data_IF_303908924337
#
_entry.id   IF_303908924337
#
_cell.length_a   1.000
_cell.length_b   1.000
_cell.length_c   1.000
_cell.angle_alpha   90.00
_cell.angle_beta   90.00
_cell.angle_gamma   90.00
#
_symmetry.space_group_name_H-M   'P 1'
#
loop_
_entity.id
_entity.type
_entity.pdbx_description
1 polymer ?
#
# COMPACT_ATOMS: atom_id res chain seq x y z
N UNK A 1 6.13 -52.47 23.76
CA UNK A 1 5.67 -51.91 23.19
C UNK A 1 6.45 -51.76 21.67
N UNK A 2 5.70 -52.24 20.72
CA UNK A 2 7.13 -52.23 19.49
C UNK A 2 6.46 -50.80 18.85
N UNK A 3 8.04 -50.63 17.91
CA UNK A 3 7.94 -49.41 17.13
C UNK A 3 6.67 -49.59 15.89
N UNK A 4 6.32 -50.68 15.74
CA UNK A 4 4.99 -50.24 15.07
C UNK A 4 3.71 -50.03 15.02
N UNK A 5 3.44 -49.47 16.36
CA UNK A 5 2.30 -48.64 17.18
C UNK A 5 2.03 -46.92 16.92
N UNK A 6 3.64 -46.38 16.68
CA UNK A 6 3.53 -44.88 16.29
C UNK A 6 3.59 -44.75 14.63
N UNK A 7 3.53 -45.62 13.98
CA UNK A 7 3.66 -45.30 12.50
C UNK A 7 2.22 -44.80 12.45
N UNK A 8 1.15 -44.38 12.62
CA UNK A 8 -0.09 -43.87 12.22
C UNK A 8 -0.98 -42.86 12.89
N UNK A 9 0.05 -42.22 13.70
CA UNK A 9 -0.59 -40.92 14.42
C UNK A 9 0.09 -39.86 13.77
N UNK A 10 -0.37 -38.93 12.82
CA UNK A 10 -0.19 -37.43 12.41
C UNK A 10 -0.95 -36.64 13.79
N UNK A 11 0.20 -36.46 14.37
CA UNK A 11 -0.81 -35.53 15.42
C UNK A 11 -1.33 -34.05 15.11
N UNK A 12 -2.34 -33.72 15.81
CA UNK A 12 -3.44 -32.28 15.39
C UNK A 12 -2.98 -31.33 15.60
N UNK A 13 -1.56 -31.32 15.59
CA UNK A 13 -1.14 -29.53 15.48
C UNK A 13 -0.53 -28.85 14.62
N UNK A 14 -1.05 -29.54 13.63
CA UNK A 14 -1.13 -28.46 11.95
C UNK A 14 -1.20 -27.03 11.82
N UNK A 15 -2.39 -27.02 12.52
CA UNK A 15 -2.65 -25.50 12.37
C UNK A 15 -1.53 -24.60 12.88
N UNK A 16 -0.74 -24.73 13.61
CA UNK A 16 0.31 -23.79 14.57
C UNK A 16 1.25 -23.80 13.58
N UNK A 17 1.98 -24.85 12.80
CA UNK A 17 2.67 -24.65 11.91
C UNK A 17 2.88 -24.04 10.61
N UNK A 18 1.83 -23.54 10.13
CA UNK A 18 1.23 -22.87 9.31
C UNK A 18 1.78 -22.01 9.00
N UNK A 19 1.34 -21.14 10.01
CA UNK A 19 1.58 -19.48 10.86
C UNK A 19 3.01 -19.43 10.65
N UNK A 20 4.14 -20.35 11.24
CA UNK A 20 5.35 -20.23 11.13
C UNK A 20 6.13 -20.45 10.06
N UNK A 21 5.67 -20.57 9.03
CA UNK A 21 6.41 -20.61 7.70
C UNK A 21 6.93 -19.03 7.42
N UNK A 22 7.60 -19.25 7.23
CA UNK A 22 8.24 -17.96 6.08
C UNK A 22 8.28 -17.28 4.97
N UNK A 23 7.71 -16.58 4.48
CA UNK A 23 7.60 -16.20 3.28
C UNK A 23 8.31 -16.71 2.51
N UNK A 24 8.12 -17.81 1.38
CA UNK A 24 9.20 -17.64 -0.11
C UNK A 24 8.74 -16.72 -0.81
N UNK A 25 9.90 -16.44 -0.90
CA UNK A 25 9.83 -14.53 -1.56
C UNK A 25 9.47 -15.15 -3.40
N UNK A 26 10.59 -16.37 -4.11
CA UNK A 26 10.14 -16.81 -5.19
C UNK A 26 9.05 -17.23 -5.94
N UNK A 27 8.21 -18.14 -4.74
CA UNK A 27 6.83 -18.26 -4.70
C UNK A 27 6.00 -17.33 -4.72
N UNK A 28 6.16 -16.34 -3.86
CA UNK A 28 5.23 -15.25 -3.38
C UNK A 28 5.18 -14.55 -5.17
N UNK A 29 6.03 -14.11 -5.74
CA UNK A 29 6.46 -13.21 -6.88
C UNK A 29 6.20 -14.32 -8.71
N UNK A 30 6.05 -15.92 -8.43
CA UNK A 30 5.69 -16.36 -9.30
C UNK A 30 3.45 -16.32 -9.18
N UNK A 31 3.08 -16.33 -8.19
CA UNK A 31 1.90 -16.02 -7.94
C UNK A 31 1.19 -14.59 -7.89
N UNK A 32 1.87 -13.83 -8.09
CA UNK A 32 1.66 -12.61 -7.98
C UNK A 32 1.65 -11.86 -9.25
N UNK A 33 2.68 -12.38 -10.13
CA UNK A 33 2.99 -11.68 -11.52
C UNK A 33 1.80 -11.56 -12.55
N UNK A 34 0.88 -13.05 -12.30
CA UNK A 34 -0.10 -12.78 -12.93
C UNK A 34 -1.46 -11.37 -12.60
N UNK A 35 -1.29 -11.65 -11.46
CA UNK A 35 -2.36 -10.63 -10.40
C UNK A 35 -2.04 -9.13 -10.43
N UNK A 36 -0.75 -8.59 -10.70
CA UNK A 36 -0.17 -7.39 -10.86
C UNK A 36 -1.20 -6.54 -11.27
N UNK A 37 -1.96 -6.74 -12.49
CA UNK A 37 -3.18 -6.16 -12.80
C UNK A 37 -4.17 -5.57 -11.75
N UNK A 38 -4.39 -6.42 -10.80
CA UNK A 38 -5.13 -6.15 -9.83
C UNK A 38 -4.65 -4.93 -9.05
N UNK A 39 -3.75 -4.81 -8.43
CA UNK A 39 -3.41 -3.40 -7.91
C UNK A 39 -3.45 -2.56 -8.35
N UNK A 40 -2.79 -2.12 -10.10
CA UNK A 40 -3.01 -1.22 -11.03
C UNK A 40 -4.38 -0.88 -10.72
N UNK A 41 -4.98 -2.01 -11.42
CA UNK A 41 -6.78 -1.72 -11.16
C UNK A 41 -7.83 -1.15 -9.96
N UNK A 42 -6.96 -1.64 -8.84
CA UNK A 42 -7.03 -0.93 -7.04
C UNK A 42 -6.71 0.60 -7.18
N UNK A 43 -5.54 0.54 -7.89
CA UNK A 43 -5.16 2.26 -7.62
C UNK A 43 -6.06 2.63 -8.68
N UNK A 44 -6.42 2.95 -9.87
CA UNK A 44 -7.50 3.83 -10.77
C UNK A 44 -8.03 3.58 -9.69
N UNK A 45 -9.28 2.36 -9.44
CA UNK A 45 -10.51 2.51 -8.42
C UNK A 45 -9.93 3.37 -7.44
N UNK A 46 -9.28 3.50 -6.81
CA UNK A 46 -8.65 4.69 -5.85
C UNK A 46 -8.91 5.71 -6.03
N UNK A 47 -8.00 6.22 -7.06
CA UNK A 47 -7.65 7.46 -7.38
C UNK A 47 -9.25 8.15 -8.33
N UNK A 48 -10.16 7.68 -9.19
CA UNK A 48 -11.88 7.80 -9.13
C UNK A 48 -12.73 8.08 -7.83
N UNK A 49 -12.29 6.95 -6.95
CA UNK A 49 -13.14 7.18 -6.30
C UNK A 49 -12.82 8.28 -5.12
N UNK A 50 -11.38 8.69 -4.72
CA UNK A 50 -11.12 9.90 -4.03
C UNK A 50 -11.41 11.27 -4.81
N UNK A 51 -11.37 11.02 -6.17
CA UNK A 51 -11.39 12.23 -7.01
C UNK A 51 -13.28 12.46 -7.28
N UNK A 52 -14.05 11.59 -7.34
CA UNK A 52 -15.08 11.55 -6.63
C UNK A 52 -15.74 12.50 -5.83
N UNK A 53 -15.71 11.53 -4.51
CA UNK A 53 -15.40 12.23 -2.98
C UNK A 53 -15.09 13.44 -2.96
N UNK A 54 -14.11 14.04 -3.93
CA UNK A 54 -13.59 15.61 -3.35
C UNK A 54 -14.47 16.48 -4.09
N UNK A 55 -14.78 16.34 -5.67
CA UNK A 55 -16.18 16.57 -6.11
C UNK A 55 -17.11 17.09 -5.73
N UNK A 56 -17.73 15.82 -4.61
CA UNK A 56 -18.78 16.08 -4.29
C UNK A 56 -18.80 16.87 -2.82
N UNK A 57 -17.82 16.90 -2.12
CA UNK A 57 -17.31 17.75 -0.75
C UNK A 57 -17.04 19.73 -1.04
N UNK A 58 -16.62 19.43 -2.93
CA UNK A 58 -16.22 20.70 -3.15
C UNK A 58 -17.43 20.90 -3.55
N UNK A 59 -18.58 20.49 -4.12
CA UNK A 59 -19.69 20.83 -4.47
C UNK A 59 -20.49 21.58 -3.29
N UNK A 60 -20.87 20.68 -1.98
CA UNK A 60 -21.24 20.58 -1.16
C UNK A 60 -20.79 21.60 -0.17
N UNK A 61 -19.52 22.07 -0.04
CA UNK A 61 -18.94 23.27 0.72
C UNK A 61 -18.40 24.82 -0.44
N UNK A 62 -18.81 24.47 -1.66
CA UNK A 62 -19.21 25.49 -2.28
C UNK A 62 -19.69 26.71 -1.66
N UNK A 63 -19.51 27.75 -1.26
CA UNK A 63 -19.71 28.71 -0.50
C UNK A 63 -20.30 29.83 -2.16
N UNK A 64 -21.01 31.25 -1.12
CA UNK A 64 -20.70 31.79 -2.89
C UNK A 64 -19.36 32.87 -3.56
N UNK A 65 -20.15 32.80 -4.67
CA UNK A 65 -18.92 33.52 -5.48
C UNK A 65 -18.12 34.68 -4.83
N UNK A 66 -16.85 34.54 -4.60
CA UNK A 66 -15.89 35.32 -3.99
C UNK A 66 -15.62 36.00 -5.26
N UNK A 67 -15.49 37.71 -4.80
CA UNK A 67 -14.55 38.44 -5.70
C UNK A 67 -13.35 39.30 -5.37
N UNK A 68 -12.27 38.90 -5.32
CA UNK A 68 -10.82 39.83 -4.70
C UNK A 68 -10.55 40.42 -5.18
N UNK A 69 -10.54 42.12 -4.76
CA UNK A 69 -9.78 42.92 -5.47
C UNK A 69 -8.09 43.06 -4.55
N UNK A 70 -7.42 43.56 -4.94
CA UNK A 70 -6.09 43.23 -4.46
C UNK A 70 -4.98 45.10 -4.78
N UNK A 71 -4.60 45.34 -3.43
CA UNK A 71 -3.73 46.71 -3.65
C UNK A 71 -2.58 46.42 -2.90
N UNK A 72 -1.28 46.58 -3.54
CA UNK A 72 -0.43 46.56 -3.53
C UNK A 72 0.50 48.01 -2.71
N UNK A 73 0.66 47.99 -1.91
CA UNK A 73 1.04 49.25 -0.25
C UNK A 73 2.72 49.24 -0.41
N UNK A 74 3.05 50.56 -1.15
CA UNK A 74 4.15 51.24 -1.02
C UNK A 74 4.52 51.42 0.77
N UNK A 75 5.48 51.60 1.52
CA UNK A 75 5.33 51.95 2.93
C UNK A 75 6.81 52.43 2.70
N UNK A 76 6.75 53.86 3.00
CA UNK A 76 8.05 54.23 3.08
C UNK A 76 8.50 54.74 4.56
N UNK A 77 9.92 54.44 4.54
CA UNK A 77 10.24 54.16 6.10
C UNK A 77 11.21 55.19 6.04
N UNK A 78 11.25 56.35 7.72
CA UNK A 78 12.31 57.17 7.90
C UNK A 78 13.44 57.02 8.53
N UNK A 79 14.12 55.88 7.79
CA UNK A 79 15.50 55.61 8.10
C UNK A 79 16.74 56.36 7.71
N UNK A 80 17.16 56.80 9.04
CA UNK A 80 19.02 57.03 8.97
C UNK A 80 19.76 55.86 9.07
N UNK A 81 20.82 56.41 7.83
CA UNK A 81 21.67 55.03 6.90
C UNK A 81 22.28 53.92 7.98
N UNK A 82 22.64 54.52 9.25
CA UNK A 82 23.31 53.94 10.11
C UNK A 82 22.36 53.14 10.91
N UNK A 83 21.64 53.33 10.86
CA UNK A 83 20.49 52.48 12.40
C UNK A 83 20.57 50.68 12.14
N UNK A 84 21.02 49.87 12.47
CA UNK A 84 21.36 48.62 12.02
C UNK A 84 20.05 47.97 12.94
N UNK A 85 19.83 48.24 14.15
CA UNK A 85 18.17 48.14 14.82
C UNK A 85 17.23 48.63 14.26
N UNK A 86 17.31 49.27 13.45
CA UNK A 86 16.11 49.17 12.29
C UNK A 86 15.54 48.85 11.46
N UNK A 87 16.81 48.24 11.30
CA UNK A 87 16.72 47.69 9.65
C UNK A 87 16.07 45.86 10.60
N UNK A 88 16.55 45.87 11.57
CA UNK A 88 16.20 44.69 12.38
C UNK A 88 14.67 44.52 12.51
N UNK A 89 14.30 45.77 13.23
CA UNK A 89 12.99 46.44 13.19
C UNK A 89 12.28 46.49 12.13
N UNK A 90 12.47 46.71 10.98
CA UNK A 90 11.49 46.40 9.64
C UNK A 90 11.50 45.22 9.28
N UNK A 91 12.17 44.78 9.60
CA UNK A 91 12.31 42.92 9.09
C UNK A 91 11.38 41.93 10.14
N UNK A 92 11.01 42.43 11.96
CA UNK A 92 10.31 42.61 12.84
C UNK A 92 8.58 42.62 12.63
N UNK A 93 8.23 43.73 11.71
CA UNK A 93 6.92 43.97 11.04
C UNK A 93 6.43 42.92 10.38
N UNK A 94 6.27 41.75 10.69
CA UNK A 94 5.54 40.89 9.91
C UNK A 94 4.17 41.21 8.71
N UNK A 95 3.53 40.14 8.33
CA UNK A 95 2.45 40.37 7.70
C UNK A 95 1.08 40.43 9.00
N UNK A 96 1.25 39.59 9.89
CA UNK A 96 0.39 39.91 11.19
C UNK A 96 0.38 40.95 11.54
N UNK A 97 1.60 41.70 12.29
CA UNK A 97 1.60 43.01 12.34
C UNK A 97 0.29 43.91 11.57
N UNK A 98 0.91 44.50 10.43
CA UNK A 98 0.19 45.09 9.09
C UNK A 98 -1.22 44.65 9.03
N UNK A 99 -1.17 43.58 9.29
CA UNK A 99 -3.18 42.73 9.57
C UNK A 99 -3.60 43.27 10.34
N UNK A 100 -3.31 43.23 11.98
CA UNK A 100 -3.96 43.85 13.03
C UNK A 100 -3.94 45.37 12.73
N UNK A 101 -2.73 46.05 12.17
CA UNK A 101 -2.94 47.49 12.29
C UNK A 101 -4.02 47.96 10.92
N UNK A 102 -4.29 47.29 9.93
CA UNK A 102 -5.12 48.19 9.12
C UNK A 102 -6.45 47.44 9.49
N UNK A 103 -6.95 46.33 10.55
CA UNK A 103 -8.01 46.29 11.65
C UNK A 103 -8.02 46.98 12.58
N UNK A 104 -7.20 47.47 12.64
CA UNK A 104 -7.43 48.83 14.00
C UNK A 104 -8.19 50.02 13.95
N UNK A 105 -8.65 50.55 14.65
CA UNK A 105 -9.83 51.82 14.34
C UNK A 105 -9.75 53.42 13.67
N UNK A 106 -8.35 53.50 13.61
CA UNK A 106 -7.49 54.14 13.24
C UNK A 106 -8.11 53.51 11.78
N UNK A 107 -7.73 52.94 11.04
CA UNK A 107 -8.11 52.87 9.47
C UNK A 107 -9.48 52.21 8.84
N UNK A 108 -9.82 51.44 9.93
CA UNK A 108 -11.34 51.32 9.97
C UNK A 108 -12.56 52.14 10.03
N UNK A 109 -12.18 52.97 11.12
CA UNK A 109 -13.15 53.77 11.15
C UNK A 109 -13.42 55.08 9.82
N UNK A 110 -12.34 55.35 9.26
CA UNK A 110 -12.30 55.80 8.14
C UNK A 110 -13.00 55.14 6.58
N UNK A 111 -12.56 53.61 6.89
CA UNK A 111 -12.86 53.10 5.59
C UNK A 111 -14.69 52.63 5.74
N UNK A 112 -14.79 52.90 7.07
CA UNK A 112 -16.30 52.72 7.57
C UNK A 112 -17.35 53.86 7.08
N UNK A 113 -16.89 55.20 7.41
CA UNK A 113 -17.66 56.25 6.98
C UNK A 113 -17.60 56.28 5.43
N UNK A 114 -16.39 55.48 4.58
CA UNK A 114 -16.60 55.60 3.39
C UNK A 114 -17.05 54.79 2.77
N UNK A 115 -17.42 53.70 3.11
CA UNK A 115 -18.58 52.39 2.96
C UNK A 115 -19.52 52.01 3.74
N UNK A 116 -20.71 52.95 4.10
CA UNK A 116 -21.42 52.87 4.67
C UNK A 116 -22.11 51.53 4.73
N UNK A 117 -22.62 51.17 3.35
CA UNK A 117 -23.39 49.77 3.37
C UNK A 117 -23.08 48.11 3.76
N UNK A 118 -21.39 48.35 4.59
CA UNK A 118 -20.79 47.27 5.45
C UNK A 118 -20.25 47.26 6.64
N UNK A 119 -20.64 46.81 7.66
CA UNK A 119 -20.40 46.53 8.68
C UNK A 119 -19.16 46.28 9.31
N UNK A 120 -18.60 46.91 9.97
CA UNK A 120 -17.48 46.55 10.87
C UNK A 120 -16.38 45.21 10.79
N UNK A 121 -17.54 43.94 11.08
CA UNK A 121 -17.12 42.74 10.78
C UNK A 121 -16.84 41.90 9.66
N UNK A 122 -17.66 43.03 9.10
CA UNK A 122 -17.70 42.34 7.71
C UNK A 122 -16.14 43.00 6.60
N UNK A 123 -15.98 44.44 6.95
CA UNK A 123 -14.97 44.85 6.72
C UNK A 123 -13.95 44.02 7.65
N UNK A 124 -13.84 43.87 8.70
CA UNK A 124 -12.65 43.07 9.15
C UNK A 124 -12.30 41.88 8.58
N UNK A 125 -13.43 40.89 8.53
CA UNK A 125 -13.49 39.71 7.81
C UNK A 125 -13.23 40.07 6.45
N UNK A 126 -13.68 40.77 5.73
CA UNK A 126 -12.79 40.81 4.18
C UNK A 126 -11.28 41.30 3.77
N UNK A 127 -10.78 41.63 4.99
CA UNK A 127 -9.54 42.13 4.77
C UNK A 127 -8.33 40.98 5.13
N UNK A 128 -7.53 40.69 4.30
CA UNK A 128 -6.29 39.46 4.76
C UNK A 128 -4.89 40.68 3.99
N UNK A 129 -3.74 40.30 4.35
CA UNK A 129 -2.59 40.66 4.18
C UNK A 129 -1.59 39.49 3.59
N UNK A 130 -0.51 39.20 2.60
CA UNK A 130 0.83 38.51 2.59
C UNK A 130 1.63 40.05 2.24
N UNK A 131 2.58 39.34 2.52
CA UNK A 131 3.97 40.29 2.77
C UNK A 131 4.82 39.65 1.27
N UNK A 132 5.15 40.73 1.18
CA UNK A 132 6.17 40.29 -0.75
C UNK A 132 6.92 40.30 0.00
N UNK A 133 8.26 39.65 -0.30
CA UNK A 133 9.56 39.21 -0.03
C UNK A 133 10.31 40.07 0.80
N UNK A 134 9.98 42.05 0.17
CA UNK A 134 10.43 43.16 0.45
C UNK A 134 9.72 44.02 1.60
N UNK A 135 9.76 44.36 2.40
CA UNK A 135 9.24 44.55 3.68
C UNK A 135 8.90 46.30 3.34
N UNK A 136 8.89 47.04 2.48
CA UNK A 136 8.40 48.07 1.56
C UNK A 136 7.29 47.57 1.09
N UNK A 137 6.78 46.41 0.66
CA UNK A 137 5.30 46.29 -0.21
C UNK A 137 4.83 45.44 0.71
N UNK A 138 3.43 46.11 1.04
CA UNK A 138 2.40 45.58 1.36
C UNK A 138 1.12 44.90 0.35
N UNK A 139 0.82 43.38 0.66
CA UNK A 139 0.13 43.01 -0.57
C UNK A 139 -1.23 42.94 0.34
N UNK A 140 -2.47 43.68 0.43
CA UNK A 140 -3.71 43.32 1.05
C UNK A 140 -4.70 43.13 -0.08
N UNK A 141 -5.50 42.05 0.37
CA UNK A 141 -6.52 41.18 -0.42
C UNK A 141 -7.74 41.60 0.39
N UNK A 142 -8.63 42.18 -0.38
CA UNK A 142 -10.44 42.89 -0.21
C UNK A 142 -11.17 41.53 -1.00
N UNK A 143 -11.98 40.74 0.42
CA UNK A 143 -12.93 39.45 -0.52
C UNK A 143 -14.24 39.64 -0.07
N UNK A 144 -14.51 40.04 -0.93
CA UNK A 144 -16.53 39.65 -0.70
C UNK A 144 -17.44 39.21 -1.74
N UNK A 145 -18.75 39.16 -1.27
CA UNK A 145 -19.74 37.95 -2.29
C UNK A 145 -19.84 38.86 -3.90
N UNK A 146 -19.76 40.69 -3.51
CA UNK A 146 -20.15 41.76 -4.46
C UNK A 146 -18.83 42.10 -5.24
N UNK A 147 -18.59 42.36 -6.40
CA UNK A 147 -17.29 42.83 -6.98
C UNK A 147 -17.49 44.29 -6.54
N UNK A 148 -18.49 45.19 -6.55
CA UNK A 148 -18.08 46.84 -6.60
C UNK A 148 -18.11 46.60 -5.08
N UNK A 149 -18.51 45.86 -3.87
CA UNK A 149 -17.79 46.22 -2.72
C UNK A 149 -16.94 46.01 -2.59
N UNK A 150 -16.19 44.46 -3.16
CA UNK A 150 -15.09 44.35 -2.88
C UNK A 150 -13.81 45.48 -3.22
N UNK A 151 -14.25 46.35 -4.59
CA UNK A 151 -13.63 47.58 -4.89
C UNK A 151 -14.03 48.64 -4.30
N UNK A 152 -14.99 48.92 -3.64
CA UNK A 152 -15.16 50.32 -3.25
C UNK A 152 -14.47 50.03 -1.55
N UNK A 153 -14.17 48.94 -1.19
CA UNK A 153 -13.55 48.63 0.19
C UNK A 153 -12.05 49.01 0.20
N UNK A 154 -11.62 48.40 -1.22
CA UNK A 154 -10.22 48.27 -1.66
C UNK A 154 -10.11 50.24 -1.84
N UNK A 155 -10.61 50.44 -2.27
CA UNK A 155 -10.28 52.40 -2.88
C UNK A 155 -10.42 53.13 -1.52
N UNK A 156 -11.53 52.85 -0.22
CA UNK A 156 -11.41 53.35 0.85
C UNK A 156 -10.30 52.64 1.45
N UNK A 157 -10.05 51.86 1.77
CA UNK A 157 -8.67 51.84 2.59
C UNK A 157 -7.39 51.82 1.72
N UNK A 158 -7.58 52.59 -0.07
CA UNK A 158 -6.14 53.36 -0.48
C UNK A 158 -6.18 55.04 0.68
N UNK A 159 -7.19 55.22 0.42
CA UNK A 159 -7.83 56.75 0.94
C UNK A 159 -6.95 56.54 2.81
N UNK A 160 -7.31 55.59 3.49
CA UNK A 160 -7.32 55.38 4.79
C UNK A 160 -5.44 55.47 5.42
N UNK A 161 -5.38 54.05 4.52
CA UNK A 161 -3.75 53.77 4.47
C UNK A 161 -3.32 55.23 4.24
N UNK A 162 -3.19 55.92 3.65
CA UNK A 162 -2.55 57.33 3.15
C UNK A 162 -2.56 58.07 4.10
N UNK A 163 -3.79 58.28 5.02
CA UNK A 163 -3.93 59.17 6.12
C UNK A 163 -3.35 59.11 7.12
N UNK A 164 -3.79 57.10 7.44
CA UNK A 164 -2.65 56.60 8.04
C UNK A 164 -1.12 56.91 8.58
N UNK A 165 -0.64 56.63 7.11
CA UNK A 165 0.97 56.93 7.01
C UNK A 165 1.47 58.33 7.32
N UNK A 166 0.32 59.87 6.81
CA UNK A 166 0.43 60.82 7.10
C UNK A 166 0.68 61.19 8.57
N UNK A 167 -0.92 60.75 9.65
CA UNK A 167 -0.38 60.74 10.89
C UNK A 167 0.92 60.04 11.62
N UNK A 168 1.43 58.86 11.26
CA UNK A 168 2.82 58.45 11.37
C UNK A 168 4.29 58.99 11.10
N UNK A 169 3.74 60.44 10.01
CA UNK A 169 5.20 61.00 9.56
C UNK A 169 6.21 61.56 11.09
N UNK A 170 7.74 60.82 11.32
CA UNK A 170 8.29 61.20 12.20
C UNK A 170 8.15 60.41 13.45
N UNK A 171 7.36 59.37 13.23
CA UNK A 171 7.09 58.29 14.13
C UNK A 171 7.59 57.20 13.55
N UNK A 172 8.24 56.97 12.58
CA UNK A 172 9.15 55.79 11.80
C UNK A 172 8.83 55.26 10.19
N UNK A 173 7.51 56.25 9.48
CA UNK A 173 7.07 56.19 8.46
C UNK A 173 7.13 57.69 7.74
N UNK A 174 7.60 57.90 6.11
CA UNK A 174 7.39 58.86 5.90
C UNK A 174 5.99 58.66 4.67
N UNK A 175 5.66 57.96 4.96
CA UNK A 175 4.30 57.40 3.74
C UNK A 175 3.93 56.79 3.36
N UNK A 176 2.43 56.06 3.27
CA UNK A 176 2.03 54.93 2.51
C UNK A 176 1.32 54.91 0.98
N UNK A 177 1.94 54.33 -0.09
CA UNK A 177 1.26 54.85 -1.05
C UNK A 177 0.85 53.59 -1.61
N UNK A 178 -0.81 53.81 -2.92
CA UNK A 178 -0.75 52.25 -3.56
C UNK A 178 -0.13 52.47 -4.93
N UNK A 179 0.67 51.32 -4.73
CA UNK A 179 1.70 50.97 -5.73
C UNK A 179 1.33 50.72 -6.53
N UNK A 180 0.15 49.45 -6.66
CA UNK A 180 -0.77 48.58 -7.64
C UNK A 180 -2.13 48.46 -7.73
N UNK A 181 -3.05 48.78 -8.08
CA UNK A 181 -4.29 48.49 -7.71
C UNK A 181 -5.15 47.35 -8.82
N UNK A 182 -5.59 46.05 -8.53
CA UNK A 182 -5.86 44.65 -9.21
C UNK A 182 -7.52 44.85 -8.86
N UNK A 183 -8.10 45.33 -9.93
CA UNK A 183 -9.63 45.72 -9.57
C UNK A 183 -10.35 44.19 -9.13
N UNK A 184 -11.66 43.69 -8.67
CA UNK A 184 -11.84 42.69 -8.24
C UNK A 184 -12.06 41.73 -9.48
N UNK A 185 -11.34 40.44 -9.27
CA UNK A 185 -11.77 39.15 -9.86
C UNK A 185 -12.17 37.87 -8.59
N UNK A 186 -12.71 37.46 -10.13
CA UNK A 186 -13.76 35.82 -9.13
C UNK A 186 -12.67 35.33 -8.65
N UNK A 187 -12.78 34.88 -7.22
CA UNK A 187 -11.83 33.54 -6.69
C UNK A 187 -12.36 32.39 -6.80
N UNK A 188 -11.63 31.83 -8.02
CA UNK A 188 -11.79 30.48 -8.11
C UNK A 188 -11.00 29.87 -6.89
N UNK A 189 -11.57 28.61 -6.28
CA UNK A 189 -10.84 27.48 -5.20
C UNK A 189 -10.24 27.16 -5.94
N UNK A 190 -9.08 26.69 -5.40
CA UNK A 190 -7.94 26.26 -6.20
C UNK A 190 -8.27 24.65 -6.47
N UNK A 191 -8.29 24.12 -7.45
CA UNK A 191 -8.61 22.67 -8.09
C UNK A 191 -7.75 21.98 -7.15
N UNK A 192 -8.00 20.99 -6.30
CA UNK A 192 -6.88 19.94 -5.82
C UNK A 192 -7.67 19.01 -5.87
N UNK A 193 -8.69 18.50 -7.18
CA UNK A 193 -8.96 17.29 -7.61
C UNK A 193 -7.77 16.36 -8.02
N UNK A 194 -6.68 16.88 -8.88
CA UNK A 194 -5.59 15.98 -9.12
C UNK A 194 -4.99 15.81 -7.96
N UNK A 195 -4.79 16.10 -6.77
CA UNK A 195 -4.17 15.54 -5.04
C UNK A 195 -4.69 14.99 -4.55
N UNK A 196 -5.68 14.94 -4.88
CA UNK A 196 -7.33 14.09 -4.01
C UNK A 196 -7.36 12.67 -4.95
N UNK A 197 -7.03 12.65 -6.29
CA UNK A 197 -6.94 11.36 -7.00
C UNK A 197 -5.46 10.85 -7.22
N UNK A 198 -4.70 11.23 -7.06
CA UNK A 198 -3.01 10.93 -6.67
C UNK A 198 -2.87 10.40 -5.44
N UNK A 199 -3.56 10.69 -4.32
CA UNK A 199 -4.01 10.60 -3.15
C UNK A 199 -4.59 9.35 -2.73
N UNK A 200 -6.18 9.08 -3.51
CA UNK A 200 -6.64 8.05 -3.80
C UNK A 200 -5.92 6.70 -4.45
N UNK A 201 -5.21 7.22 -5.32
CA UNK A 201 -4.28 6.06 -6.26
C UNK A 201 -3.09 5.19 -5.18
N UNK A 202 -2.62 6.11 -4.86
CA UNK A 202 -1.45 5.32 -3.64
C UNK A 202 -2.01 4.21 -2.77
N UNK A 203 -3.11 4.80 -2.22
CA UNK A 203 -3.96 4.41 -1.09
C UNK A 203 -4.61 3.22 -1.44
N UNK A 204 -5.23 3.41 -2.88
CA UNK A 204 -5.79 1.85 -3.98
C UNK A 204 -4.93 0.58 -4.24
N UNK A 205 -3.71 1.44 -4.13
CA UNK A 205 -2.19 0.35 -4.37
C UNK A 205 -1.68 -0.02 -3.43
N UNK A 206 -1.78 0.70 -2.23
CA UNK A 206 -2.02 -0.27 -0.56
C UNK A 206 -2.52 -1.30 -0.44
N UNK A 207 -4.08 -0.75 -0.43
CA UNK A 207 -4.78 -1.70 -0.16
C UNK A 207 -4.89 -2.89 -1.23
N UNK A 208 -4.86 -2.92 -2.25
CA UNK A 208 -4.18 -3.61 -3.49
C UNK A 208 -3.22 -5.27 -3.44
N UNK A 209 -2.39 -4.07 -2.79
CA UNK A 209 -1.11 -4.76 -2.41
C UNK A 209 -1.60 -5.63 -1.27
N UNK A 210 -2.09 -5.02 -0.51
CA UNK A 210 -2.13 -5.48 1.21
C UNK A 210 -3.47 -7.33 0.93
N UNK A 211 -4.19 -6.59 -0.08
CA UNK A 211 -5.52 -7.41 -0.47
C UNK A 211 -4.84 -8.97 -1.40
N UNK A 212 -3.21 -8.46 -2.01
CA UNK A 212 -2.59 -9.94 -2.90
C UNK A 212 -2.16 -10.63 -1.65
N UNK A 213 -1.25 -9.74 -0.35
CA UNK A 213 -0.52 -10.66 0.52
C UNK A 213 -1.38 -11.42 1.47
N UNK A 214 -3.11 -10.94 1.34
CA UNK A 214 -3.74 -11.66 2.40
C UNK A 214 -4.22 -12.29 0.98
N UNK A 215 -4.92 -12.66 0.18
CA UNK A 215 -5.13 -13.59 -0.98
C UNK A 215 -4.19 -14.58 -0.91
N UNK A 216 -2.96 -14.85 -0.79
CA UNK A 216 -1.67 -15.10 -0.99
C UNK A 216 -0.90 -16.25 0.18
N UNK A 217 -1.16 -15.38 1.52
CA UNK A 217 -1.14 -15.97 3.19
C UNK A 217 -2.65 -16.92 3.00
N UNK A 218 -3.63 -16.81 2.76
CA UNK A 218 -4.94 -17.73 2.65
C UNK A 218 -4.92 -18.76 1.63
N UNK A 219 -4.00 -18.46 0.60
CA UNK A 219 -3.77 -19.80 -0.57
C UNK A 219 -2.92 -20.86 0.21
N UNK A 220 -3.71 -21.52 0.61
CA UNK A 220 -3.29 -23.25 1.35
C UNK A 220 -3.06 -24.30 0.17
N UNK A 221 -2.92 -23.79 -1.03
CA UNK A 221 -3.20 -25.19 -2.25
C UNK A 221 -1.65 -25.69 -2.43
N UNK A 222 -1.43 -26.65 -2.33
CA UNK A 222 -0.52 -27.44 -2.51
C UNK A 222 0.03 -27.13 -3.94
N UNK A 223 0.99 -26.67 -3.77
CA UNK A 223 1.94 -25.96 -5.10
C UNK A 223 3.35 -26.82 -5.42
N UNK A 224 4.33 -27.02 -4.60
CA UNK A 224 5.59 -27.68 -4.29
C UNK A 224 5.65 -28.93 -3.10
N UNK A 225 6.49 -29.53 -3.29
CA UNK A 225 6.66 -30.37 -2.52
C UNK A 225 7.31 -30.30 -0.88
N UNK A 226 7.80 -28.87 -0.74
CA UNK A 226 7.78 -28.00 0.64
C UNK A 226 6.89 -28.21 1.33
N UNK A 227 5.40 -27.98 0.75
CA UNK A 227 4.62 -27.78 1.11
C UNK A 227 3.91 -29.30 1.65
N UNK A 228 3.65 -29.88 1.18
CA UNK A 228 3.72 -31.28 1.75
C UNK A 228 4.35 -32.09 2.81
N UNK A 229 6.42 -31.56 2.45
CA UNK A 229 7.02 -32.36 3.60
C UNK A 229 6.84 -31.12 4.69
N UNK A 230 6.89 -29.72 4.86
CA UNK A 230 6.61 -29.02 5.82
C UNK A 230 5.41 -29.20 7.03
N UNK A 231 4.36 -29.05 6.42
CA UNK A 231 2.92 -29.24 6.91
C UNK A 231 2.88 -30.50 7.65
N UNK A 232 2.95 -31.89 6.24
CA UNK A 232 2.27 -32.90 6.75
C UNK A 232 3.41 -34.25 6.97
N UNK A 233 4.37 -33.94 6.96
CA UNK A 233 5.92 -34.54 6.62
C UNK A 233 5.94 -35.93 5.92
N UNK A 234 5.07 -35.82 4.49
CA UNK A 234 4.95 -36.78 3.80
C UNK A 234 5.68 -36.58 2.51
N UNK A 235 7.00 -37.37 2.51
CA UNK A 235 7.45 -37.73 1.13
C UNK A 235 7.38 -37.34 0.16
N UNK A 236 7.49 -36.50 -0.20
CA UNK A 236 6.77 -36.38 -1.87
C UNK A 236 8.01 -37.48 -3.53
N UNK A 237 7.19 -38.30 -3.61
CA UNK A 237 7.56 -39.18 -4.80
C UNK A 237 8.29 -38.09 -5.97
N UNK A 238 7.65 -37.24 -6.86
CA UNK A 238 7.97 -36.52 -7.72
C UNK A 238 6.35 -35.98 -7.97
N UNK A 239 6.63 -34.93 -9.17
CA UNK A 239 5.39 -34.40 -10.30
C UNK A 239 5.31 -35.33 -11.43
N UNK A 240 3.62 -35.58 -11.56
CA UNK A 240 3.10 -35.54 -12.86
C UNK A 240 2.85 -34.21 -13.83
N UNK A 241 3.46 -33.99 -14.50
CA UNK A 241 3.51 -32.56 -15.44
C UNK A 241 1.73 -32.30 -16.07
N UNK A 242 1.01 -31.49 -16.61
CA UNK A 242 0.35 -31.81 -17.16
C UNK A 242 0.53 -31.77 -19.03
N UNK A 243 1.73 -31.19 -18.82
CA UNK A 243 2.72 -31.60 -20.45
C UNK A 243 3.83 -32.61 -20.23
N UNK A 244 3.56 -33.92 -20.67
CA UNK A 244 4.43 -35.26 -20.28
C UNK A 244 6.04 -34.27 -20.60
N UNK A 245 6.75 -34.30 -20.03
CA UNK A 245 8.09 -33.88 -19.56
C UNK A 245 9.24 -34.71 -19.03
N UNK A 246 9.80 -35.42 -19.77
CA UNK A 246 10.47 -36.37 -19.41
C UNK A 246 11.66 -36.17 -18.43
N UNK A 247 11.72 -35.09 -18.23
CA UNK A 247 12.81 -34.41 -16.94
C UNK A 247 11.89 -35.06 -15.58
N UNK A 248 10.25 -34.86 -15.17
CA UNK A 248 10.01 -35.00 -14.06
C UNK A 248 9.84 -36.52 -14.57
N UNK A 249 9.26 -36.85 -15.42
CA UNK A 249 8.22 -38.37 -15.47
C UNK A 249 9.73 -39.62 -15.08
N UNK A 250 10.87 -39.15 -15.36
CA UNK A 250 12.25 -39.67 -15.30
C UNK A 250 12.39 -39.83 -13.84
N UNK A 251 12.47 -38.92 -13.45
CA UNK A 251 12.43 -38.66 -11.87
C UNK A 251 11.41 -39.74 -10.64
N UNK A 252 10.44 -39.33 -11.58
CA UNK A 252 9.26 -40.07 -10.20
C UNK A 252 9.51 -41.85 -11.06
N UNK A 253 9.74 -41.98 -11.90
CA UNK A 253 9.92 -43.78 -12.43
C UNK A 253 11.02 -43.92 -11.91
N UNK A 254 11.86 -43.34 -11.45
CA UNK A 254 12.93 -43.64 -10.67
C UNK A 254 12.65 -43.67 -9.50
N UNK A 255 12.24 -42.86 -9.12
CA UNK A 255 12.03 -43.26 -7.35
C UNK A 255 10.69 -44.48 -7.35
N UNK A 256 9.93 -44.58 -8.41
CA UNK A 256 8.52 -45.64 -8.11
C UNK A 256 9.50 -46.73 -8.41
N UNK A 257 10.12 -46.95 -9.47
CA UNK A 257 11.57 -48.20 -9.68
C UNK A 257 12.32 -48.81 -8.61
N UNK A 258 12.76 -47.71 -7.63
CA UNK A 258 13.55 -48.43 -6.42
C UNK A 258 12.35 -48.65 -5.24
N UNK A 259 11.27 -47.85 -5.38
CA UNK A 259 10.36 -48.20 -3.92
C UNK A 259 9.90 -49.49 -4.23
N UNK A 260 9.64 -49.63 -5.31
CA UNK A 260 8.60 -51.07 -5.89
C UNK A 260 9.70 -52.15 -5.63
N UNK A 261 11.38 -51.93 -5.70
CA UNK A 261 12.03 -53.21 -5.16
C UNK A 261 12.21 -53.64 -3.85
N UNK A 262 11.59 -52.48 -3.02
CA UNK A 262 11.64 -53.44 -1.65
C UNK A 262 10.24 -53.37 -1.21
N UNK A 263 9.44 -52.75 -1.38
CA UNK A 263 8.08 -53.04 -0.95
C UNK A 263 6.55 -52.82 -2.09
N UNK A 264 5.83 -53.43 -1.87
CA UNK A 264 5.21 -53.37 -2.31
C UNK A 264 4.03 -52.09 -2.22
N UNK A 265 3.32 -51.19 -3.22
CA UNK A 265 2.75 -50.15 -2.77
C UNK A 265 1.38 -49.96 -3.52
N UNK A 266 0.32 -49.07 -3.30
CA UNK A 266 -0.78 -48.78 -4.38
C UNK A 266 -1.05 -47.77 -4.68
N UNK A 267 -1.03 -47.08 -5.87
CA UNK A 267 -1.56 -44.89 -6.09
C UNK A 267 -2.54 -45.28 -5.73
N UNK A 268 -3.28 -44.58 -5.26
CA UNK A 268 -4.61 -43.95 -5.10
C UNK A 268 -4.77 -42.31 -5.29
N UNK A 269 -6.24 -42.43 -6.06
CA UNK A 269 -6.13 -40.73 -5.91
C UNK A 269 -6.92 -40.43 -5.48
N UNK A 270 -6.50 -38.88 -4.87
CA UNK A 270 -6.98 -38.00 -3.88
C UNK A 270 -8.38 -37.50 -4.27
N UNK A 271 -9.12 -37.77 -5.10
CA UNK A 271 -10.34 -37.51 -5.46
C UNK A 271 -10.95 -39.20 -5.15
N UNK A 272 -10.48 -39.89 -5.25
CA UNK A 272 -11.02 -41.59 -5.59
C UNK A 272 -11.26 -41.15 -3.73
N UNK A 273 -10.34 -41.08 -3.01
CA UNK A 273 -10.56 -41.70 -1.15
C UNK A 273 -11.47 -39.97 -0.86
N UNK A 274 -11.91 -39.19 -1.35
CA UNK A 274 -12.94 -38.18 -0.69
C UNK A 274 -14.71 -38.53 -1.51
N UNK A 275 -14.36 -40.01 -2.39
CA UNK A 275 -15.46 -40.83 -2.44
C UNK A 275 -16.51 -40.92 -1.30
N UNK A 276 -17.67 -41.44 -1.89
CA UNK A 276 -18.16 -42.64 -0.98
C UNK A 276 -17.94 -43.75 -0.58
N UNK A 277 -17.36 -44.84 -1.88
CA UNK A 277 -17.09 -45.69 -1.83
C UNK A 277 -15.74 -46.58 -1.83
N UNK A 278 -15.01 -45.48 -0.77
CA UNK A 278 -13.59 -45.96 -0.30
C UNK A 278 -13.74 -47.49 0.54
N UNK A 279 -12.82 -48.25 -0.48
CA UNK A 279 -12.77 -49.76 0.29
C UNK A 279 -10.98 -49.80 1.05
N UNK A 280 -11.38 -49.65 1.89
CA UNK A 280 -10.51 -49.14 3.20
C UNK A 280 -9.93 -50.75 3.41
N UNK A 281 -10.45 -52.09 3.62
CA UNK A 281 -9.85 -53.00 3.31
C UNK A 281 -8.82 -53.81 2.69
N UNK A 282 -8.75 -53.23 1.10
CA UNK A 282 -8.18 -53.87 0.38
C UNK A 282 -6.79 -52.64 0.31
N UNK A 283 -7.14 -51.18 1.06
CA UNK A 283 -6.42 -50.22 1.36
C UNK A 283 -5.17 -50.26 2.24
N UNK A 284 -5.56 -51.49 3.54
CA UNK A 284 -4.59 -51.69 4.37
C UNK A 284 -3.81 -52.76 4.11
N UNK A 285 -3.55 -53.71 2.71
CA UNK A 285 -3.25 -54.85 2.80
C UNK A 285 -1.68 -54.25 2.26
N UNK A 286 -1.73 -53.21 1.70
CA UNK A 286 -0.34 -52.81 1.22
C UNK A 286 -0.12 -51.01 0.99
N UNK A 287 0.87 -50.59 1.45
CA UNK A 287 1.04 -49.30 2.22
C UNK A 287 -0.12 -48.11 0.52
N UNK A 288 -0.49 -47.48 0.96
CA UNK A 288 -0.93 -46.62 0.13
C UNK A 288 -0.09 -45.02 -0.75
N UNK A 289 0.17 -44.38 -1.55
CA UNK A 289 1.02 -43.85 -2.43
C UNK A 289 -0.47 -42.72 -2.81
N UNK A 290 -0.76 -41.43 -2.15
CA UNK A 290 -1.85 -40.48 -2.96
C UNK A 290 -1.33 -39.69 -3.67
N UNK A 291 -1.89 -39.83 -4.63
CA UNK A 291 -1.61 -38.42 -5.98
C UNK A 291 -3.05 -37.26 -5.89
N UNK A 292 -2.27 -36.56 -5.63
CA UNK A 292 -2.94 -35.19 -5.23
C UNK A 292 -2.51 -34.16 -6.48
N UNK A 293 -3.83 -33.65 -6.88
CA UNK A 293 -3.45 -32.77 -7.72
C UNK A 293 -3.52 -31.05 -7.77
N UNK A 294 -1.91 -30.65 -8.18
CA UNK A 294 -1.55 -29.25 -8.17
C UNK A 294 -2.77 -28.16 -7.97
N UNK A 295 -2.52 -27.51 -6.80
CA UNK A 295 -3.53 -26.59 -6.68
C UNK A 295 -5.07 -26.70 -6.02
N UNK A 296 -4.62 -27.94 -5.21
CA UNK A 296 -5.67 -28.84 -4.17
C UNK A 296 -5.27 -27.93 -3.03
N UNK A 297 -6.51 -27.54 -2.47
CA UNK A 297 -6.66 -26.87 -0.90
C UNK A 297 -6.11 -28.05 0.45
N UNK A 298 -5.21 -27.60 1.06
CA UNK A 298 -4.40 -28.83 1.77
C UNK A 298 -5.58 -29.06 3.15
N UNK A 299 -5.72 -27.68 3.52
CA UNK A 299 -6.57 -27.52 4.76
C UNK A 299 -8.01 -28.61 4.41
N UNK A 300 -8.86 -28.08 3.34
CA UNK A 300 -10.08 -28.67 3.26
C UNK A 300 -10.32 -29.74 2.37
N UNK A 301 -9.52 -29.90 1.50
CA UNK A 301 -9.40 -31.59 1.21
C UNK A 301 -8.65 -32.53 1.74
N UNK A 302 -7.35 -32.41 1.50
CA UNK A 302 -5.63 -32.99 2.26
C UNK A 302 -6.05 -33.44 3.39
N UNK A 303 -6.33 -32.80 4.36
CA UNK A 303 -5.89 -32.64 6.02
C UNK A 303 -7.08 -34.32 6.43
N UNK A 304 -8.44 -33.94 5.74
CA UNK A 304 -9.57 -34.68 6.15
C UNK A 304 -9.05 -36.28 5.68
N UNK A 305 -8.62 -36.52 4.67
CA UNK A 305 -8.48 -37.97 3.97
C UNK A 305 -7.35 -38.47 4.73
N UNK A 306 -6.40 -37.40 5.40
CA UNK A 306 -5.32 -37.97 6.08
C UNK A 306 -5.37 -38.31 7.44
N UNK A 307 -6.62 -37.75 7.84
CA UNK A 307 -6.89 -38.38 9.18
C UNK A 307 -7.76 -39.00 9.19
N UNK A 308 -8.84 -39.44 8.13
CA UNK A 308 -9.61 -40.86 7.53
C UNK A 308 -8.53 -42.09 7.63
N UNK A 309 -7.44 -41.82 6.56
CA UNK A 309 -6.47 -42.76 6.30
C UNK A 309 -5.99 -43.10 7.58
N UNK A 310 -5.45 -42.63 8.07
CA UNK A 310 -4.73 -42.84 9.68
C UNK A 310 -5.84 -43.23 10.35
N UNK A 311 -7.24 -42.88 10.85
CA UNK A 311 -7.96 -43.79 11.35
C UNK A 311 -8.56 -45.04 11.39
N UNK A 312 -8.64 -44.92 9.66
CA UNK A 312 -8.74 -46.51 9.02
C UNK A 312 -7.72 -47.64 9.38
N UNK A 313 -6.81 -47.47 9.64
CA UNK A 313 -5.39 -47.76 9.89
C UNK A 313 -4.48 -48.08 8.55
N UNK A 314 -4.47 -47.44 7.53
CA UNK A 314 -3.94 -47.11 6.36
C UNK A 314 -2.67 -46.99 6.19
N UNK A 315 -1.44 -47.10 6.16
CA UNK A 315 -0.46 -46.47 6.23
C UNK A 315 0.00 -46.15 4.33
N UNK A 316 0.45 -45.02 4.79
CA UNK A 316 0.71 -43.71 3.77
C UNK A 316 1.80 -43.75 3.62
N UNK A 317 2.88 -44.04 2.48
CA UNK A 317 3.95 -44.39 2.33
C UNK A 317 4.62 -43.20 1.68
N UNK A 318 3.54 -41.83 0.86
CA UNK A 318 4.17 -40.17 0.63
C UNK A 318 3.00 -39.97 -0.71
N UNK A 319 3.09 -38.79 -1.24
CA UNK A 319 2.46 -38.15 -1.83
C UNK A 319 3.03 -38.17 -3.49
N UNK A 320 2.32 -38.20 -4.62
CA UNK A 320 2.81 -37.34 -5.56
C UNK A 320 1.97 -36.66 -6.17
N UNK A 321 2.55 -35.44 -6.47
CA UNK A 321 1.89 -34.04 -7.42
C UNK A 321 1.23 -34.00 -8.58
N UNK A 322 -0.26 -34.62 -8.79
CA UNK A 322 -0.35 -34.45 -10.51
C UNK A 322 -1.04 -33.20 -10.97
N UNK A 323 -0.96 -33.06 -12.18
CA UNK A 323 -1.48 -31.81 -13.07
C UNK A 323 -0.30 -30.67 -13.22
N UNK A 324 0.99 -30.47 -12.34
CA UNK A 324 1.73 -29.55 -12.58
C UNK A 324 1.71 -28.95 -13.50
N UNK A 325 1.61 -27.73 -12.96
CA UNK A 325 2.44 -26.37 -14.22
C UNK A 325 3.58 -26.51 -14.60
N UNK A 326 3.83 -27.09 -15.85
CA UNK A 326 5.09 -27.40 -16.43
C UNK A 326 5.79 -25.76 -16.31
N UNK A 327 5.37 -24.95 -16.38
CA UNK A 327 6.24 -23.26 -16.50
C UNK A 327 6.47 -23.22 -15.47
N UNK A 328 5.21 -23.42 -13.96
CA UNK A 328 5.56 -23.08 -12.55
C UNK A 328 7.22 -23.59 -12.30
N UNK A 329 7.09 -25.17 -12.44
CA UNK A 329 7.87 -26.06 -12.36
C UNK A 329 9.34 -25.53 -12.44
N UNK A 330 9.47 -24.90 -13.88
CA UNK A 330 10.74 -24.96 -14.61
C UNK A 330 11.34 -23.53 -13.95
N UNK A 331 9.92 -21.99 -13.39
CA UNK A 331 10.67 -21.13 -13.36
C UNK A 331 11.24 -21.19 -11.70
N UNK A 332 10.57 -22.19 -10.86
CA UNK A 332 10.91 -22.49 -9.72
C UNK A 332 12.04 -22.92 -9.52
N UNK A 333 12.33 -24.32 -10.21
CA UNK A 333 13.57 -24.72 -9.98
C UNK A 333 14.65 -24.44 -10.72
N UNK A 334 14.45 -23.90 -12.10
CA UNK A 334 15.47 -22.82 -12.56
C UNK A 334 16.80 -23.63 -13.40
N UNK A 335 16.94 -24.85 -12.46
CA UNK A 335 18.53 -25.51 -13.37
C UNK A 335 18.06 -27.03 -13.54
N UNK A 336 18.72 -27.97 -14.38
CA UNK A 336 18.78 -29.20 -14.23
C UNK A 336 18.57 -29.76 -12.75
N UNK A 337 17.84 -30.75 -12.66
CA UNK A 337 17.83 -31.23 -11.07
C UNK A 337 19.14 -31.97 -10.85
N UNK A 338 20.20 -32.11 -9.96
CA UNK A 338 21.58 -32.31 -9.83
C UNK A 338 20.81 -34.06 -9.37
N UNK A 339 21.40 -35.09 -10.20
CA UNK A 339 20.95 -36.58 -10.08
C UNK A 339 20.57 -36.91 -8.42
N UNK A 340 19.01 -37.05 -8.78
CA UNK A 340 18.18 -36.83 -7.51
C UNK A 340 18.25 -38.11 -6.83
N UNK A 341 19.18 -38.75 -6.05
CA UNK A 341 19.30 -39.99 -5.27
C UNK A 341 17.49 -40.57 -4.78
N UNK A 342 17.44 -41.99 -4.78
CA UNK A 342 16.05 -42.22 -3.96
C UNK A 342 15.52 -41.38 -2.73
N UNK A 343 14.47 -41.21 -2.85
CA UNK A 343 14.14 -40.32 -1.89
C UNK A 343 14.14 -41.35 0.06
N UNK A 344 14.76 -40.88 0.57
CA UNK A 344 15.21 -42.04 1.51
C UNK A 344 13.76 -42.34 2.12
N UNK A 345 14.20 -43.48 3.03
CA UNK A 345 12.82 -44.09 4.00
C UNK A 345 12.44 -42.84 4.75
N UNK A 346 10.95 -42.94 5.02
CA UNK A 346 10.16 -41.91 5.85
C UNK A 346 10.96 -42.41 7.24
N UNK A 347 11.10 -43.53 7.70
CA UNK A 347 12.32 -43.10 9.10
C UNK A 347 13.52 -42.37 9.04
N UNK A 348 13.90 -41.66 7.59
CA UNK A 348 15.50 -40.98 7.90
C UNK A 348 14.93 -39.69 6.88
N UNK A 349 13.64 -39.84 6.92
CA UNK A 349 12.83 -37.95 6.62
C UNK A 349 13.28 -36.86 7.37
N UNK A 350 13.33 -37.68 8.78
CA UNK A 350 13.25 -36.06 9.72
C UNK A 350 14.42 -35.39 10.22
N UNK A 351 15.66 -35.85 9.06
CA UNK A 351 16.83 -35.20 9.11
C UNK A 351 17.72 -35.00 7.65
N UNK A 352 16.44 -35.10 6.65
CA UNK A 352 17.25 -35.09 5.00
C UNK A 352 17.27 -33.35 5.08
N UNK A 353 18.07 -32.54 5.05
CA UNK A 353 18.07 -31.40 4.50
C UNK A 353 18.07 -31.59 2.58
N UNK A 354 17.07 -30.62 2.76
CA UNK A 354 16.86 -30.64 1.54
C UNK A 354 17.99 -29.99 0.52
N UNK A 355 18.57 -30.97 -1.03
CA UNK A 355 19.92 -30.20 -1.67
C UNK A 355 19.14 -29.11 -2.16
N UNK A 356 17.78 -28.77 -2.91
CA UNK A 356 17.82 -27.73 -3.25
C UNK A 356 16.72 -26.74 -2.18
N UNK A 357 16.70 -26.34 -0.81
CA UNK A 357 16.37 -25.46 -0.25
C UNK A 357 16.81 -24.09 -0.69
N UNK A 358 16.41 -23.43 -1.08
CA UNK A 358 17.49 -21.79 -2.00
C UNK A 358 18.31 -21.60 -0.02
N UNK A 359 17.95 -21.74 0.74
CA UNK A 359 18.69 -21.11 1.87
C UNK A 359 20.33 -21.80 1.89
N UNK A 360 20.76 -22.62 1.41
CA UNK A 360 22.29 -23.28 0.83
C UNK A 360 23.02 -21.76 -0.25
N UNK A 361 22.37 -21.04 -0.48
CA UNK A 361 23.00 -19.98 -1.52
C UNK A 361 23.18 -18.36 -0.92
N UNK A 362 22.97 -18.65 0.85
CA UNK A 362 23.76 -17.37 1.33
C UNK A 362 24.60 -17.55 1.92
N UNK A 363 26.11 -17.67 1.03
CA UNK A 363 27.56 -17.85 1.11
C UNK A 363 27.96 -16.79 0.92
N UNK A 364 28.46 -16.07 2.37
CA UNK A 364 29.16 -14.96 2.26
C UNK A 364 28.83 -13.80 1.61
N UNK A 365 28.34 -12.86 2.11
CA UNK A 365 28.31 -11.79 2.23
C UNK A 365 29.37 -11.17 3.81
N UNK A 366 30.24 -11.66 3.92
CA UNK A 366 31.35 -11.09 5.10
C UNK A 366 32.95 -11.34 4.55
N UNK A 367 33.19 -10.94 2.64
CA UNK A 367 34.09 -10.49 2.41
C UNK A 367 34.50 -9.30 1.65
N UNK A 368 33.64 -8.25 2.07
CA UNK A 368 34.27 -7.32 1.54
C UNK A 368 34.28 -5.92 2.80
N UNK A 369 35.51 -5.69 2.98
CA UNK A 369 35.97 -4.67 4.28
C UNK A 369 36.22 -4.20 2.79
#
# INVERSE_FOLDING_TARGET
MTKREERGRIPVRERELYWQEGVDAKRFFLCVRGKLWAVLAAAAAGALFAAALYAVVRQASAGPLQYRAQVLFSIGYDIRVEDETLKEFINEYNAYTWGDMMKSDRVILPVMEAVPEADREQIEASVSTEIASDPEFLMASFTTEDEELSNRIAVAYIGAMAAFGETMQGRGLTGIEAWKTVPAEPVVPENRALYAAELGAILGLLAGALGLAGWYVLDDSVLLESDLKRRYRLPVFGYRTKVPEARWEAALNANLTWWASREAFREVLLEDLLGEDVDYETLREVPALVVIDWGTPCLRRLSPVLETLSLQGVEVMGAIIAEADNRFLRLYYGRPLKKRGPVPDPEDSADFTDPLDPKDSEGSLEDLT
#
